data_IF_150092018230
#
_entry.id   IF_150092018230
#
_cell.length_a   1.000
_cell.length_b   1.000
_cell.length_c   1.000
_cell.angle_alpha   90.00
_cell.angle_beta   90.00
_cell.angle_gamma   90.00
#
_symmetry.space_group_name_H-M   'P 1'
#
loop_
_entity.id
_entity.type
_entity.pdbx_description
1 polymer ?
#
# COMPACT_ATOMS: atom_id res chain seq x y z
N UNK A 1 -21.85 41.79 1.93
CA UNK A 1 -21.49 40.42 2.26
C UNK A 1 -21.73 40.53 3.86
N UNK A 2 -22.99 39.68 4.21
CA UNK A 2 -23.25 39.48 5.73
C UNK A 2 -22.47 37.72 6.18
N UNK A 3 -22.40 38.12 7.43
CA UNK A 3 -21.91 36.52 7.86
C UNK A 3 -22.50 35.42 7.64
N UNK A 4 -23.67 35.43 7.16
CA UNK A 4 -24.42 34.14 6.28
C UNK A 4 -23.94 33.95 5.03
N UNK A 5 -23.84 34.90 4.41
CA UNK A 5 -22.89 34.04 2.99
C UNK A 5 -21.15 34.02 3.22
N UNK A 6 -20.80 34.65 4.17
CA UNK A 6 -19.24 34.01 4.57
C UNK A 6 -19.07 32.66 5.34
N UNK A 7 -20.60 32.33 6.32
CA UNK A 7 -20.86 31.14 6.90
C UNK A 7 -20.95 29.69 5.49
N UNK A 8 -22.11 30.33 4.71
CA UNK A 8 -22.07 29.58 3.52
C UNK A 8 -21.00 28.88 2.50
N UNK A 9 -19.97 29.87 2.41
CA UNK A 9 -19.02 29.69 1.74
C UNK A 9 -17.85 28.78 2.61
N UNK A 10 -18.25 28.87 3.49
CA UNK A 10 -16.93 28.28 4.62
C UNK A 10 -17.83 26.85 4.78
N UNK A 11 -19.21 26.50 4.64
CA UNK A 11 -19.86 25.15 4.71
C UNK A 11 -19.42 24.64 3.25
N UNK A 12 -19.30 25.23 2.01
CA UNK A 12 -19.35 24.49 1.02
C UNK A 12 -17.70 24.33 0.53
N UNK A 13 -16.94 25.21 0.94
CA UNK A 13 -15.42 24.48 1.08
C UNK A 13 -15.24 23.53 1.91
N UNK A 14 -15.67 23.64 2.75
CA UNK A 14 -15.57 21.91 4.34
C UNK A 14 -16.30 21.31 3.20
N UNK A 15 -17.13 21.15 2.41
CA UNK A 15 -17.96 19.83 1.26
C UNK A 15 -17.11 19.69 0.66
N UNK A 16 -16.95 20.73 -0.25
CA UNK A 16 -15.36 20.47 -1.05
C UNK A 16 -14.22 19.41 -0.87
N UNK A 17 -13.82 20.19 0.62
CA UNK A 17 -12.96 19.34 1.75
C UNK A 17 -13.16 18.03 1.54
N UNK A 18 -14.30 17.43 1.20
CA UNK A 18 -14.94 16.43 1.76
C UNK A 18 -15.75 15.54 0.72
N UNK A 19 -14.96 15.76 -0.59
CA UNK A 19 -15.46 14.93 -1.77
C UNK A 19 -14.21 13.83 -1.44
N UNK A 20 -14.62 12.87 -0.88
CA UNK A 20 -14.21 11.96 -0.41
C UNK A 20 -13.80 10.85 -0.95
N UNK A 21 -13.07 10.95 -2.41
CA UNK A 21 -12.94 9.78 -2.99
C UNK A 21 -11.48 9.96 -4.26
N UNK A 22 -11.00 10.81 -3.76
CA UNK A 22 -9.57 11.19 -4.83
C UNK A 22 -8.18 11.65 -3.89
N UNK A 23 -7.99 11.39 -2.79
CA UNK A 23 -7.28 11.12 -2.13
C UNK A 23 -7.09 9.60 -1.14
N UNK A 24 -7.10 8.33 -1.48
CA UNK A 24 -7.10 7.57 -0.74
C UNK A 24 -5.51 7.25 -0.34
N UNK A 25 -4.78 8.06 -0.42
CA UNK A 25 -2.87 8.06 -0.11
C UNK A 25 -2.73 7.38 1.24
N UNK A 26 -2.49 6.62 1.71
CA UNK A 26 -1.58 6.06 2.61
C UNK A 26 -0.06 6.53 2.52
N UNK A 27 0.21 6.96 3.55
CA UNK A 27 1.85 7.77 3.60
C UNK A 27 2.45 6.27 4.08
N UNK A 28 3.58 6.60 3.46
CA UNK A 28 4.64 5.04 3.28
C UNK A 28 4.90 4.83 4.86
N UNK A 29 5.08 6.04 5.34
CA UNK A 29 5.41 5.63 6.72
C UNK A 29 4.26 5.83 7.62
N UNK A 30 4.12 5.13 8.77
CA UNK A 30 3.91 4.04 9.32
C UNK A 30 3.93 2.72 8.69
N UNK A 31 4.08 1.77 8.63
CA UNK A 31 4.08 0.33 7.64
C UNK A 31 2.15 0.17 8.05
N UNK A 32 1.99 -0.11 9.16
CA UNK A 32 0.82 -0.27 9.97
C UNK A 32 -0.39 -0.67 9.09
N UNK A 33 -0.54 0.95 8.47
CA UNK A 33 -2.11 1.42 7.90
C UNK A 33 -1.56 0.69 6.44
N UNK A 34 -0.43 0.54 6.73
CA UNK A 34 -0.23 -0.30 4.85
C UNK A 34 -0.79 -1.55 4.72
N UNK A 35 -0.65 -2.37 5.75
CA UNK A 35 -0.87 -3.61 6.12
C UNK A 35 -2.16 -3.83 6.50
N UNK A 36 -2.91 -3.24 7.29
CA UNK A 36 -4.28 -3.30 7.38
C UNK A 36 -5.22 -3.13 6.36
N UNK A 37 -4.67 -2.03 5.04
CA UNK A 37 -5.72 -1.73 4.49
C UNK A 37 -5.50 -2.90 3.16
N UNK A 38 -4.23 -3.85 3.32
CA UNK A 38 -4.17 -4.74 2.44
C UNK A 38 -4.83 -6.23 2.69
N UNK A 39 -5.10 -6.44 4.28
CA UNK A 39 -5.54 -7.51 5.08
C UNK A 39 -6.96 -7.17 4.83
N UNK A 40 -7.78 -5.46 4.95
CA UNK A 40 -9.18 -5.66 4.82
C UNK A 40 -9.50 -6.02 3.12
N UNK A 41 -8.29 -5.23 2.17
CA UNK A 41 -8.83 -5.79 0.75
C UNK A 41 -8.93 -7.13 0.83
N UNK A 42 -7.85 -8.33 1.08
CA UNK A 42 -7.89 -9.02 1.07
C UNK A 42 -9.01 -10.16 1.47
N UNK A 43 -9.44 -9.67 2.63
CA UNK A 43 -10.55 -10.59 3.55
C UNK A 43 -11.98 -10.14 2.66
N UNK A 44 -12.21 -8.89 1.55
CA UNK A 44 -13.18 -8.65 1.21
C UNK A 44 -13.62 -9.08 -0.05
N UNK A 45 -12.52 -9.68 -0.82
CA UNK A 45 -12.70 -9.78 -2.22
C UNK A 45 -12.26 -11.51 -2.66
N UNK A 46 -12.76 -12.12 -3.86
CA UNK A 46 -12.59 -14.27 -3.86
C UNK A 46 -11.63 -13.81 -5.13
N UNK A 47 -10.49 -14.33 -4.54
CA UNK A 47 -9.36 -14.46 -5.52
C UNK A 47 -8.85 -12.85 -5.69
N UNK A 48 -8.24 -12.48 -4.89
CA UNK A 48 -7.54 -11.37 -4.72
C UNK A 48 -6.67 -11.23 -5.74
N UNK A 49 -6.46 -9.59 -6.31
CA UNK A 49 -5.01 -9.61 -6.92
C UNK A 49 -4.42 -7.98 -6.13
N UNK A 50 -2.68 -8.16 -6.03
CA UNK A 50 -2.34 -7.33 -5.31
C UNK A 50 -1.06 -6.86 -6.12
N UNK A 51 -1.26 -5.67 -6.81
CA UNK A 51 -0.32 -5.26 -7.47
C UNK A 51 0.41 -4.24 -6.27
N UNK A 52 1.80 -4.65 -5.67
CA UNK A 52 2.67 -3.76 -5.05
C UNK A 52 3.48 -3.03 -5.61
N UNK A 53 3.37 -2.11 -6.12
CA UNK A 53 4.74 -1.10 -6.89
C UNK A 53 4.96 -0.21 -6.04
N UNK A 54 6.28 -0.01 -6.18
CA UNK A 54 7.60 0.61 -5.24
C UNK A 54 7.39 0.40 -4.23
N UNK A 55 7.98 -1.11 -3.95
CA UNK A 55 8.97 -1.85 -3.31
C UNK A 55 9.99 -0.74 -2.88
N UNK A 56 10.84 0.09 -3.79
CA UNK A 56 12.14 0.47 -3.58
C UNK A 56 12.43 1.79 -2.71
N UNK A 57 10.71 2.45 -3.29
CA UNK A 57 10.73 3.64 -2.59
C UNK A 57 9.81 3.56 -1.10
N UNK A 58 9.39 2.35 -0.83
CA UNK A 58 8.91 2.06 0.42
C UNK A 58 9.93 1.50 1.55
N UNK A 59 11.35 0.76 0.23
CA UNK A 59 12.20 0.80 1.71
C UNK A 59 13.26 1.53 1.24
N UNK A 60 13.19 3.16 0.90
CA UNK A 60 13.85 4.38 0.49
C UNK A 60 13.13 5.11 2.04
N UNK A 61 11.84 4.87 2.30
CA UNK A 61 11.39 5.72 3.77
C UNK A 61 11.65 4.67 4.70
N UNK A 62 11.75 3.46 4.86
CA UNK A 62 11.71 2.73 5.76
C UNK A 62 12.67 1.71 5.79
N UNK A 63 13.04 0.64 7.25
CA UNK A 63 14.45 0.11 7.05
C UNK A 63 14.04 -1.42 6.33
N UNK A 64 14.46 -1.90 5.17
CA UNK A 64 14.53 -2.67 4.64
C UNK A 64 13.79 -4.37 5.76
N UNK A 65 14.18 -4.53 6.50
CA UNK A 65 13.71 -5.23 7.53
C UNK A 65 12.53 -5.26 7.73
N UNK A 66 11.68 -4.25 7.70
CA UNK A 66 10.28 -4.12 8.35
C UNK A 66 9.28 -4.14 6.89
N UNK A 67 10.00 -3.58 6.06
CA UNK A 67 9.17 -3.76 4.63
C UNK A 67 9.30 -5.75 4.09
N UNK A 68 10.22 -6.18 4.55
CA UNK A 68 10.32 -7.28 4.61
C UNK A 68 9.46 -8.29 5.46
N UNK A 69 9.53 -7.67 6.70
CA UNK A 69 8.41 -8.58 7.63
C UNK A 69 6.66 -7.59 7.10
N UNK A 70 6.43 -6.74 6.27
CA UNK A 70 5.44 -6.30 6.11
C UNK A 70 4.96 -6.81 4.59
N UNK A 71 5.84 -7.61 4.01
CA UNK A 71 5.47 -8.66 3.12
C UNK A 71 5.69 -10.06 3.18
N UNK A 72 6.44 -10.64 4.04
CA UNK A 72 6.21 -11.89 5.22
C UNK A 72 4.76 -12.40 5.61
N UNK A 73 4.04 -10.89 5.96
CA UNK A 73 2.84 -10.83 6.60
C UNK A 73 1.41 -11.19 5.28
N UNK A 74 1.77 -10.22 4.51
CA UNK A 74 0.65 -10.10 3.06
C UNK A 74 0.58 -11.72 2.69
N UNK A 75 1.78 -12.26 2.37
CA UNK A 75 1.98 -13.42 1.60
C UNK A 75 1.15 -14.59 2.23
N UNK A 76 1.26 -15.56 2.82
CA UNK A 76 0.52 -16.13 3.95
C UNK A 76 -1.06 -15.55 3.46
N UNK A 77 -1.61 -14.57 3.24
CA UNK A 77 -3.12 -14.39 3.58
C UNK A 77 -3.40 -14.10 1.95
N UNK A 78 -2.72 -13.60 1.13
CA UNK A 78 -3.28 -13.66 -0.26
C UNK A 78 -2.58 -15.45 -0.57
N UNK A 79 -2.31 -16.33 -0.44
CA UNK A 79 -1.46 -17.35 -0.66
C UNK A 79 -3.10 -18.00 0.12
N UNK A 80 -3.67 -18.24 0.73
CA UNK A 80 -4.54 -18.81 1.12
C UNK A 80 -6.26 -17.99 0.72
N UNK A 81 -6.00 -17.40 0.42
CA UNK A 81 -7.59 -16.70 -0.40
C UNK A 81 -7.28 -16.84 -1.51
N UNK A 82 -6.60 -18.00 -2.24
CA UNK A 82 -6.12 -18.28 -3.83
C UNK A 82 -6.01 -16.73 -4.54
N UNK A 83 -5.55 -15.47 -4.47
CA UNK A 83 -4.94 -15.13 -4.90
C UNK A 83 -3.90 -14.35 -5.27
N UNK A 84 -3.37 -13.49 -6.00
CA UNK A 84 -2.03 -13.52 -6.18
C UNK A 84 -1.59 -11.69 -6.52
N UNK A 85 -0.05 -12.47 -5.96
CA UNK A 85 0.70 -11.02 -5.18
C UNK A 85 1.58 -10.40 -6.43
N UNK A 86 1.90 -9.34 -7.38
CA UNK A 86 3.01 -9.13 -8.23
C UNK A 86 3.61 -8.08 -7.57
N UNK A 87 4.79 -8.34 -7.83
CA UNK A 87 6.05 -7.17 -6.90
C UNK A 87 7.12 -6.97 -8.31
N UNK A 88 6.90 -5.79 -8.57
CA UNK A 88 7.66 -5.22 -9.63
C UNK A 88 9.06 -4.92 -8.61
N UNK A 89 9.91 -5.37 -9.06
CA UNK A 89 11.54 -5.67 -8.57
C UNK A 89 12.54 -5.11 -9.45
N UNK A 90 13.18 -3.89 -9.22
CA UNK A 90 14.63 -3.49 -9.46
C UNK A 90 15.72 -4.11 -8.98
N UNK A 91 16.13 -5.09 -9.34
CA UNK A 91 17.47 -5.45 -8.71
C UNK A 91 18.76 -4.85 -8.43
N UNK A 92 18.58 -3.67 -9.36
CA UNK A 92 19.94 -2.69 -8.75
C UNK A 92 19.99 -1.95 -7.57
N UNK A 93 18.21 -2.13 -7.21
CA UNK A 93 18.11 -0.99 -5.83
C UNK A 93 18.59 -1.65 -4.58
N UNK A 94 18.85 -2.75 -4.85
CA UNK A 94 18.87 -4.00 -3.33
C UNK A 94 20.57 -4.58 -3.30
N UNK A 95 20.57 -4.56 -2.20
CA UNK A 95 21.67 -5.85 -2.47
C UNK A 95 21.46 -7.13 -2.71
N UNK A 96 22.37 -7.75 -3.01
CA UNK A 96 21.99 -9.04 -3.32
C UNK A 96 21.57 -10.05 -2.51
N UNK A 97 21.66 -9.73 -1.18
CA UNK A 97 21.24 -10.43 -0.06
C UNK A 97 19.62 -10.00 0.34
N UNK A 98 19.53 -8.60 0.49
CA UNK A 98 18.12 -8.34 0.37
C UNK A 98 17.14 -8.96 -1.19
N UNK A 99 17.81 -8.59 -1.97
CA UNK A 99 16.85 -9.14 -3.00
C UNK A 99 16.97 -10.89 -2.53
N UNK A 100 17.35 -11.40 -2.55
CA UNK A 100 17.17 -12.93 -2.39
C UNK A 100 16.69 -13.37 -1.50
N UNK A 101 16.48 -12.74 -0.21
CA UNK A 101 15.57 -12.76 1.13
C UNK A 101 14.17 -11.94 0.57
N UNK A 102 14.41 -11.19 0.06
CA UNK A 102 12.66 -10.93 -0.66
C UNK A 102 12.22 -11.87 -1.50
N UNK A 103 13.02 -12.07 -2.33
CA UNK A 103 12.29 -12.84 -3.50
C UNK A 103 12.51 -14.95 -3.56
N UNK A 104 12.69 -14.98 -2.02
CA UNK A 104 12.72 -16.51 -1.37
C UNK A 104 10.54 -16.53 -1.43
N UNK A 105 10.74 -17.78 -2.03
CA UNK A 105 9.24 -18.43 -1.91
C UNK A 105 8.65 -17.49 -3.17
N UNK A 106 8.96 -16.58 -4.08
CA UNK A 106 8.14 -16.16 -5.32
C UNK A 106 8.81 -17.14 -6.39
N UNK A 107 7.72 -16.85 -7.26
CA UNK A 107 8.00 -17.19 -8.43
C UNK A 107 8.20 -16.10 -9.58
N UNK A 108 9.85 -16.28 -10.05
CA UNK A 108 9.89 -15.58 -11.27
C UNK A 108 9.18 -15.83 -12.10
N UNK A 109 8.78 -14.58 -12.97
CA UNK A 109 8.14 -14.12 -14.76
C UNK A 109 9.29 -14.49 -15.75
N UNK A 110 9.33 -15.13 -16.28
CA UNK A 110 10.75 -15.00 -16.80
C UNK A 110 10.43 -14.41 -18.06
#
# INVERSE_FOLDING_TARGET
>A
MDEDGLKAIREELSKVSSDKDYCKSIRPTPLPPILDRILTFVEEEKNPVLLFEGTEYLMSQNDYGDVLKLIDSIRPVISTSGGIMIIPLNKKAMTQREFALLTTGMRGIP
#
